data_IF_216116426251
#
_entry.id   IF_216116426251
#
_cell.length_a   1.000
_cell.length_b   1.000
_cell.length_c   1.000
_cell.angle_alpha   90.00
_cell.angle_beta   90.00
_cell.angle_gamma   90.00
#
_symmetry.space_group_name_H-M   'P 1'
#
loop_
_entity.id
_entity.type
_entity.pdbx_description
1 polymer ?
#
# COMPACT_ATOMS: atom_id res chain seq x y z
N UNK A 1 -0.79 -10.88 8.54
CA UNK A 1 0.35 -10.14 8.23
C UNK A 1 0.53 -9.28 9.27
N UNK A 2 1.82 -8.82 9.41
CA UNK A 2 2.45 -7.64 10.84
C UNK A 2 2.73 -6.37 10.14
N UNK A 3 1.97 -5.43 10.83
CA UNK A 3 2.60 -4.30 10.51
C UNK A 3 3.27 -3.04 11.07
N UNK A 4 4.01 -2.03 10.89
CA UNK A 4 4.68 -1.11 11.57
C UNK A 4 3.89 0.23 11.38
N UNK A 5 3.79 1.45 11.68
CA UNK A 5 3.33 2.69 11.33
C UNK A 5 4.59 3.30 12.05
N UNK A 6 5.10 4.23 10.86
CA UNK A 6 6.13 5.42 11.47
C UNK A 6 5.64 6.87 10.55
N UNK A 7 5.56 7.86 11.56
CA UNK A 7 5.06 8.94 11.55
C UNK A 7 6.34 9.82 11.63
N UNK A 8 6.54 10.81 10.46
CA UNK A 8 7.63 11.98 10.25
C UNK A 8 6.72 13.01 9.61
N UNK A 9 6.52 14.27 10.55
CA UNK A 9 5.66 15.56 10.07
C UNK A 9 4.40 15.16 9.95
N UNK A 10 4.36 15.64 7.76
CA UNK A 10 3.31 15.02 7.04
C UNK A 10 2.86 13.87 6.25
N UNK A 11 4.56 12.93 6.41
CA UNK A 11 4.30 11.61 6.09
C UNK A 11 4.22 10.42 6.94
N UNK A 12 3.83 9.67 6.72
CA UNK A 12 3.32 8.19 7.57
C UNK A 12 3.84 7.26 6.44
N UNK A 13 4.68 6.43 6.93
CA UNK A 13 5.22 5.44 6.11
C UNK A 13 4.94 4.01 6.57
N UNK A 14 4.12 3.27 6.41
CA UNK A 14 3.14 2.03 6.63
C UNK A 14 3.98 0.92 6.23
N UNK A 15 4.82 0.19 7.05
CA UNK A 15 5.95 -1.10 6.92
C UNK A 15 4.64 -2.42 7.28
N UNK A 16 5.38 -3.11 5.81
CA UNK A 16 3.90 -4.53 5.58
C UNK A 16 5.03 -5.36 5.25
N UNK A 17 5.03 -6.49 6.28
CA UNK A 17 5.85 -7.57 6.31
C UNK A 17 4.49 -8.84 6.35
N UNK A 18 5.11 -9.97 5.45
CA UNK A 18 3.80 -11.17 4.83
C UNK A 18 3.43 -10.75 3.74
N UNK A 19 2.29 -11.42 3.58
CA UNK A 19 1.60 -11.64 2.61
C UNK A 19 0.47 -11.04 2.77
N UNK A 20 0.14 -10.42 0.82
CA UNK A 20 -1.11 -9.57 0.64
C UNK A 20 -2.14 -9.72 -0.21
N UNK A 21 -2.94 -10.77 0.42
CA UNK A 21 -3.94 -11.44 -0.13
C UNK A 21 -5.39 -11.31 -0.22
N UNK A 22 -6.44 -11.87 -0.61
CA UNK A 22 -7.87 -11.44 -0.16
C UNK A 22 -7.94 -11.90 1.51
N UNK A 23 -7.45 -12.24 1.96
CA UNK A 23 -7.64 -12.58 4.03
C UNK A 23 -7.33 -11.37 4.59
N UNK A 24 -6.05 -10.67 3.85
CA UNK A 24 -5.04 -9.27 4.57
C UNK A 24 -5.82 -8.06 4.08
N UNK A 25 -6.15 -7.83 2.47
CA UNK A 25 -6.68 -6.94 1.97
C UNK A 25 -7.13 -5.70 2.55
N UNK A 26 -8.58 -6.47 3.64
CA UNK A 26 -9.64 -5.04 4.38
C UNK A 26 -8.33 -4.82 5.31
N UNK A 27 -7.94 -5.45 6.19
CA UNK A 27 -7.04 -5.20 7.15
C UNK A 27 -6.15 -3.98 7.04
N UNK A 28 -5.03 -4.38 5.73
CA UNK A 28 -4.43 -3.28 5.06
C UNK A 28 -5.43 -2.23 4.40
N UNK A 29 -6.45 -1.86 4.18
CA UNK A 29 -7.37 -0.86 4.14
C UNK A 29 -7.66 -0.50 5.56
N UNK A 30 -7.86 -0.68 6.18
CA UNK A 30 -8.47 -0.57 7.72
C UNK A 30 -7.50 0.30 8.55
N UNK A 31 -5.98 -0.08 7.97
CA UNK A 31 -4.53 0.79 8.60
C UNK A 31 -4.24 2.66 7.67
N UNK A 32 -4.34 1.66 6.27
CA UNK A 32 -3.87 3.06 5.18
C UNK A 32 -5.10 4.15 5.32
N UNK A 33 -6.01 3.69 4.64
CA UNK A 33 -7.22 4.37 4.55
C UNK A 33 -7.64 5.48 5.68
N UNK A 34 -7.21 5.71 7.02
CA UNK A 34 -7.49 6.96 8.29
C UNK A 34 -6.37 7.55 8.21
N UNK A 35 -5.13 7.03 7.39
CA UNK A 35 -4.02 7.92 7.18
C UNK A 35 -4.02 9.07 6.40
N UNK A 36 -4.48 8.50 5.43
CA UNK A 36 -5.05 9.10 4.10
C UNK A 36 -6.20 10.03 4.33
N UNK A 37 -7.00 9.74 4.53
CA UNK A 37 -8.46 10.67 5.36
C UNK A 37 -7.92 11.37 6.00
N UNK A 38 -6.85 11.62 6.98
CA UNK A 38 -6.07 12.76 8.03
C UNK A 38 -5.38 13.55 7.13
N UNK A 39 -5.00 13.18 5.84
CA UNK A 39 -4.53 14.59 4.99
C UNK A 39 -2.75 14.08 4.88
N UNK A 40 -2.67 13.17 5.83
CA UNK A 40 -1.01 12.73 5.49
C UNK A 40 -0.48 12.32 3.61
N UNK A 41 0.17 11.78 3.54
CA UNK A 41 1.42 12.03 2.46
C UNK A 41 1.64 10.19 3.18
N UNK A 42 1.59 9.06 2.23
CA UNK A 42 1.31 7.93 2.80
C UNK A 42 2.60 7.23 2.39
N UNK A 43 3.75 6.47 2.90
CA UNK A 43 4.51 5.79 2.16
C UNK A 43 4.20 3.95 2.23
N UNK A 44 3.76 3.35 1.27
CA UNK A 44 4.10 2.18 1.41
C UNK A 44 4.93 1.18 1.29
N UNK A 45 5.82 0.65 2.54
CA UNK A 45 7.37 0.34 2.32
C UNK A 45 6.87 -1.41 2.30
N UNK A 46 7.14 -1.75 1.19
CA UNK A 46 6.72 -3.21 0.52
C UNK A 46 7.86 -4.21 0.72
N UNK A 47 9.15 -3.95 1.53
CA UNK A 47 10.36 -4.59 1.54
C UNK A 47 10.09 -6.29 1.78
N UNK A 48 9.53 -6.05 3.50
CA UNK A 48 9.63 -7.20 3.77
C UNK A 48 7.88 -8.45 2.83
N UNK A 49 7.10 -7.67 1.59
CA UNK A 49 6.18 -8.19 1.85
C UNK A 49 6.69 -9.66 0.63
N UNK A 50 6.16 -10.53 0.89
CA UNK A 50 6.65 -12.00 0.26
C UNK A 50 6.10 -12.54 -1.00
N UNK A 51 4.74 -12.17 -0.47
CA UNK A 51 3.29 -12.32 -2.27
C UNK A 51 2.55 -11.34 -2.38
N UNK A 52 2.14 -11.40 -2.96
CA UNK A 52 0.59 -10.34 -3.09
C UNK A 52 0.12 -11.12 -4.40
N UNK A 53 -1.23 -10.95 -4.37
CA UNK A 53 -2.09 -10.87 -5.98
C UNK A 53 -2.98 -10.05 -6.22
N UNK A 54 -3.69 -10.20 -6.86
CA UNK A 54 -4.84 -9.69 -7.85
C UNK A 54 -5.59 -7.81 -6.21
N UNK A 55 -6.06 -8.86 -5.01
CA UNK A 55 -6.40 -8.25 -3.96
C UNK A 55 -5.06 -7.13 -3.43
N UNK A 56 -3.82 -7.27 -3.64
CA UNK A 56 -3.24 -6.44 -2.72
C UNK A 56 -3.01 -5.26 -3.68
N UNK A 57 -3.03 -5.47 -5.15
CA UNK A 57 -3.12 -4.46 -6.61
C UNK A 57 -4.46 -3.88 -6.37
N UNK A 58 -5.44 -4.14 -5.46
CA UNK A 58 -6.69 -3.78 -5.33
C UNK A 58 -6.33 -2.72 -4.70
N UNK A 59 -5.74 -2.49 -3.48
CA UNK A 59 -5.43 -1.94 -2.17
C UNK A 59 -4.57 -0.69 -2.60
N UNK A 60 -3.60 -1.52 -3.29
CA UNK A 60 -2.73 0.09 -3.83
C UNK A 60 -3.64 1.28 -4.55
N UNK A 61 -4.84 0.50 -6.18
CA UNK A 61 -5.01 1.59 -6.67
C UNK A 61 -6.49 2.33 -6.16
N UNK A 62 -7.14 1.59 -4.82
CA UNK A 62 -7.57 2.34 -4.12
C UNK A 62 -7.08 3.19 -3.52
N UNK A 63 -6.15 3.41 -2.66
CA UNK A 63 -5.19 3.89 -1.56
C UNK A 63 -5.11 5.40 -2.32
N UNK A 64 -4.53 4.81 -4.18
CA UNK A 64 -4.22 6.26 -4.78
C UNK A 64 -5.10 7.22 -5.42
N UNK A 65 -6.24 6.36 -5.43
CA UNK A 65 -7.73 7.09 -6.04
C UNK A 65 -8.26 8.01 -4.43
N UNK A 66 -8.28 7.79 -3.53
CA UNK A 66 -8.42 8.09 -2.30
C UNK A 66 -7.23 8.96 -1.61
N UNK A 67 -5.88 9.06 -2.09
CA UNK A 67 -5.39 10.06 -2.00
C UNK A 67 -5.66 10.91 -2.71
N UNK A 68 -5.81 11.14 -3.80
CA UNK A 68 -6.04 11.89 -4.75
C UNK A 68 -6.95 13.13 -4.37
N UNK A 69 -8.08 12.39 -3.93
CA UNK A 69 -9.43 12.59 -3.83
C UNK A 69 -9.35 13.96 -1.96
N UNK A 70 -8.47 13.38 -1.59
CA UNK A 70 -7.83 14.61 0.16
C UNK A 70 -7.02 15.26 -1.00
N UNK A 71 -6.23 15.58 -1.90
CA UNK A 71 -5.83 15.95 -2.83
C UNK A 71 -4.02 15.62 -1.83
N UNK A 72 -3.62 14.69 -1.53
CA UNK A 72 -2.54 14.06 -0.78
C UNK A 72 -1.91 12.73 -1.78
N UNK A 73 -0.97 12.20 -1.43
CA UNK A 73 -0.23 11.19 -2.31
C UNK A 73 0.17 9.73 -1.67
N UNK A 74 0.37 8.80 -2.39
CA UNK A 74 0.40 7.66 -1.60
C UNK A 74 1.81 7.20 -3.00
N UNK A 75 2.94 6.84 -2.07
CA UNK A 75 4.02 6.27 -2.50
C UNK A 75 4.66 4.74 -2.49
N UNK A 76 4.63 3.88 -3.10
CA UNK A 76 5.30 3.13 -3.16
C UNK A 76 6.79 2.92 -2.98
N UNK A 77 7.21 1.86 -1.39
CA UNK A 77 9.08 2.26 -1.18
C UNK A 77 9.28 0.77 -1.30
N UNK A 78 10.25 0.67 -1.37
CA UNK A 78 11.30 -0.50 -1.21
C UNK A 78 10.41 -1.96 -1.52
N UNK A 79 10.05 -2.05 -2.75
CA UNK A 79 9.14 -2.97 -3.27
C UNK A 79 10.19 -4.18 -3.60
N UNK A 80 9.61 -5.02 -3.38
CA UNK A 80 10.09 -6.25 -3.06
C UNK A 80 9.75 -7.14 -4.84
N UNK A 81 11.15 -8.21 -5.00
CA UNK A 81 11.03 -8.58 -6.24
C UNK A 81 9.72 -9.50 -6.82
N UNK A 82 9.00 -10.21 -5.65
CA UNK A 82 8.16 -10.54 -5.88
C UNK A 82 6.27 -9.83 -6.30
N UNK A 83 6.31 -8.54 -5.44
CA UNK A 83 5.57 -7.48 -5.44
C UNK A 83 5.78 -6.61 -6.77
N UNK A 84 7.00 -6.57 -7.24
CA UNK A 84 7.24 -5.88 -8.44
C UNK A 84 6.70 -6.51 -9.68
N UNK A 85 7.04 -7.87 -10.24
CA UNK A 85 6.57 -8.72 -10.77
C UNK A 85 4.76 -9.13 -11.37
N UNK A 86 3.93 -8.76 -9.79
CA UNK A 86 2.72 -8.47 -9.79
C UNK A 86 2.15 -7.00 -10.45
N UNK A 87 2.72 -5.98 -9.94
CA UNK A 87 2.99 -4.92 -10.63
C UNK A 87 3.18 -4.78 -11.84
N UNK A 88 4.29 -5.38 -11.87
CA UNK A 88 4.56 -5.56 -13.95
C UNK A 88 3.73 -6.23 -14.81
N UNK A 89 2.91 -7.15 -13.98
CA UNK A 89 1.64 -7.85 -14.50
C UNK A 89 0.77 -7.21 -15.00
N UNK A 90 0.04 -6.36 -13.60
CA UNK A 90 -1.54 -5.59 -13.66
C UNK A 90 -0.99 -4.33 -15.16
N UNK A 91 0.05 -3.90 -14.69
CA UNK A 91 0.45 -2.64 -16.21
C UNK A 91 0.38 -2.96 -17.46
N UNK A 92 0.50 -4.63 -18.02
CA UNK A 92 0.51 -5.29 -19.21
C UNK A 92 -1.63 -4.90 -19.61
N UNK A 93 -1.91 -4.89 -18.79
CA UNK A 93 -3.57 -4.99 -18.70
C UNK A 93 -4.39 -3.58 -18.58
N UNK A 94 -3.41 -2.80 -17.84
CA UNK A 94 -4.15 -1.03 -17.41
C UNK A 94 -3.53 -0.46 -18.71
#
# INVERSE_FOLDING_TARGET
>A
MKFKVSNNKNVSTVFLNGEIDMDIADDVREIVFPLIDSGKEVHLNLKDVQYMDSSGISVIIESNQRAREKNTKVELKEVSQPVEKVLAMARKFL
#
